data_IF_394076759470
#
_entry.id   IF_394076759470
#
_cell.length_a   1.000
_cell.length_b   1.000
_cell.length_c   1.000
_cell.angle_alpha   90.00
_cell.angle_beta   90.00
_cell.angle_gamma   90.00
#
_symmetry.space_group_name_H-M   'P 1'
#
loop_
_entity.id
_entity.type
_entity.pdbx_description
1 polymer ?
#
# COMPACT_ATOMS: atom_id res chain seq x y z
N UNK A 1 11.38 -20.00 -8.60
CA UNK A 1 10.36 -19.31 -8.92
C UNK A 1 10.79 -18.15 -9.54
N UNK A 2 9.90 -17.95 -11.13
CA UNK A 2 10.10 -16.67 -11.75
C UNK A 2 10.26 -15.25 -11.16
N UNK A 3 11.41 -14.51 -11.66
CA UNK A 3 11.56 -13.62 -11.23
C UNK A 3 9.98 -12.63 -11.12
N UNK A 4 9.79 -12.93 -12.06
CA UNK A 4 8.06 -12.11 -12.34
C UNK A 4 7.47 -12.22 -11.44
N UNK A 5 6.74 -13.76 -10.85
CA UNK A 5 6.00 -13.84 -10.06
C UNK A 5 6.37 -13.12 -8.82
N UNK A 6 7.54 -13.36 -8.66
CA UNK A 6 8.25 -12.48 -7.33
C UNK A 6 8.19 -11.27 -7.47
N UNK A 7 8.29 -10.56 -8.03
CA UNK A 7 7.72 -8.80 -8.16
C UNK A 7 6.15 -8.68 -7.96
N UNK A 8 5.33 -9.35 -8.62
CA UNK A 8 4.02 -9.54 -8.31
C UNK A 8 3.72 -9.90 -6.83
N UNK A 9 4.27 -10.57 -5.88
CA UNK A 9 3.88 -10.81 -5.08
C UNK A 9 4.50 -9.87 -4.21
N UNK A 10 5.73 -9.42 -4.03
CA UNK A 10 6.37 -8.00 -3.60
C UNK A 10 5.47 -6.96 -3.62
N UNK A 11 4.38 -6.55 -5.15
CA UNK A 11 3.72 -5.42 -4.91
C UNK A 11 2.40 -5.50 -4.12
N UNK A 12 1.79 -6.59 -4.06
CA UNK A 12 0.75 -6.88 -2.80
C UNK A 12 1.52 -7.19 -2.09
N UNK A 13 2.02 -7.34 -1.58
CA UNK A 13 2.36 -7.39 -0.01
C UNK A 13 3.26 -6.21 0.42
N UNK A 14 3.67 -4.97 -0.12
CA UNK A 14 3.68 -3.62 -0.06
C UNK A 14 2.75 -3.01 0.16
N UNK A 15 1.49 -3.46 -0.78
CA UNK A 15 0.07 -2.72 -0.64
C UNK A 15 -0.28 -2.98 0.65
N UNK A 16 -0.36 -4.27 1.08
CA UNK A 16 -0.73 -4.76 2.20
C UNK A 16 -0.40 -3.83 3.18
N UNK A 17 1.20 -3.82 3.86
CA UNK A 17 1.67 -3.55 4.67
C UNK A 17 1.30 -1.97 4.53
N UNK A 18 1.36 -0.86 3.25
CA UNK A 18 1.07 0.10 3.23
C UNK A 18 -0.29 0.53 4.06
N UNK A 19 -1.07 -0.49 3.19
CA UNK A 19 -2.88 -0.55 3.97
C UNK A 19 -2.85 -0.20 5.22
N UNK A 20 -2.21 -1.35 6.26
CA UNK A 20 -2.50 -1.64 7.56
C UNK A 20 -1.89 -0.19 8.55
N UNK A 21 -0.57 0.46 7.74
CA UNK A 21 0.10 1.69 8.28
C UNK A 21 -1.21 2.95 7.79
N UNK A 22 -1.64 2.88 6.77
CA UNK A 22 -2.62 3.88 6.61
C UNK A 22 -3.78 3.56 7.66
N UNK A 23 -4.29 2.44 7.94
CA UNK A 23 -5.46 2.70 8.80
C UNK A 23 -4.91 2.75 10.25
N UNK A 24 -3.59 2.42 10.63
CA UNK A 24 -2.89 2.60 11.84
C UNK A 24 -3.09 4.30 12.04
N UNK A 25 -2.30 4.84 11.30
CA UNK A 25 -2.42 6.54 10.50
C UNK A 25 -3.64 7.19 10.53
N UNK A 26 -4.63 6.67 9.88
CA UNK A 26 -6.14 6.93 10.46
C UNK A 26 -6.42 6.84 11.98
N UNK A 27 -6.55 5.50 12.43
CA UNK A 27 -6.49 5.46 13.91
C UNK A 27 -6.11 7.02 14.88
N UNK A 28 -5.22 6.88 14.47
CA UNK A 28 -4.38 7.68 15.46
C UNK A 28 -4.87 9.26 15.12
N UNK A 29 -5.06 9.86 13.71
CA UNK A 29 -5.37 10.80 13.73
C UNK A 29 -7.13 11.29 14.25
N UNK A 30 -7.91 10.03 13.72
CA UNK A 30 -9.47 10.32 14.24
C UNK A 30 -9.21 10.19 15.69
N UNK A 31 -8.80 9.77 16.73
CA UNK A 31 -8.75 9.84 18.08
C UNK A 31 -7.51 11.02 18.34
N UNK A 32 -7.60 11.68 17.93
CA UNK A 32 -6.48 12.89 18.57
C UNK A 32 -5.29 12.70 19.05
N UNK A 33 -4.69 11.45 18.43
CA UNK A 33 -3.27 10.77 18.98
C UNK A 33 -2.23 11.52 18.55
N UNK A 34 -2.75 12.21 17.17
CA UNK A 34 -1.78 12.86 16.16
C UNK A 34 -2.74 14.02 15.50
N UNK A 35 -2.26 14.89 15.52
CA UNK A 35 -2.70 16.21 15.02
C UNK A 35 -2.59 16.50 13.13
N UNK A 36 -1.74 15.19 12.83
CA UNK A 36 -1.25 15.19 11.38
C UNK A 36 -2.07 14.59 10.42
N UNK A 37 -2.67 14.67 9.72
CA UNK A 37 -3.44 13.91 8.64
C UNK A 37 -2.33 12.95 7.88
N UNK A 38 -1.49 14.00 7.63
CA UNK A 38 0.03 12.91 7.00
C UNK A 38 0.09 11.63 7.37
N UNK A 39 0.38 11.00 8.33
CA UNK A 39 0.22 10.21 9.00
C UNK A 39 0.12 9.33 8.36
N UNK A 40 -1.67 9.28 7.56
CA UNK A 40 -2.77 8.47 6.86
C UNK A 40 -2.54 8.93 5.49
N UNK A 41 -1.98 10.10 5.16
CA UNK A 41 -2.09 9.83 3.98
C UNK A 41 -0.90 9.57 3.10
N UNK A 42 -0.08 9.65 3.47
CA UNK A 42 1.50 8.95 3.13
C UNK A 42 1.73 7.95 2.63
N UNK A 43 0.90 6.77 3.68
CA UNK A 43 1.12 5.29 3.27
C UNK A 43 -0.38 4.74 2.38
N UNK A 44 -1.26 5.98 2.51
CA UNK A 44 -2.47 5.35 1.19
C UNK A 44 -1.70 6.15 -0.17
N UNK A 45 -0.99 6.96 -0.01
CA UNK A 45 -0.43 6.99 -1.48
C UNK A 45 0.66 6.06 -2.17
N UNK A 46 1.10 5.51 -0.94
CA UNK A 46 2.22 4.24 -1.58
C UNK A 46 1.44 3.17 -1.95
N UNK A 47 0.03 2.84 -1.18
CA UNK A 47 -1.21 1.65 -1.05
C UNK A 47 -1.60 1.27 -2.89
N UNK A 48 -1.79 3.31 -3.24
CA UNK A 48 -2.38 3.19 -4.40
C UNK A 48 -1.23 2.91 -5.64
N UNK A 49 0.14 3.45 -5.24
CA UNK A 49 0.91 3.63 -5.82
C UNK A 49 1.35 1.87 -6.17
N UNK A 50 0.81 1.00 -5.08
CA UNK A 50 1.63 -0.71 -5.29
C UNK A 50 0.35 -1.19 -5.90
N UNK A 51 -0.51 -1.15 -5.44
CA UNK A 51 -1.49 -1.68 -5.57
C UNK A 51 -1.68 -0.98 -7.75
N UNK A 52 -1.84 -0.24 -8.30
CA UNK A 52 -1.85 0.18 -9.60
C UNK A 52 -0.17 -0.63 -10.26
N UNK A 53 0.88 -0.88 -9.59
CA UNK A 53 1.54 -1.57 -10.55
C UNK A 53 1.30 -3.35 -10.14
N UNK A 54 0.63 -3.63 -9.22
CA UNK A 54 0.34 -5.34 -8.90
C UNK A 54 -1.03 -5.32 -10.08
N UNK A 55 -1.47 -4.52 -10.41
CA UNK A 55 -3.22 -4.29 -11.05
C UNK A 55 -2.08 -4.38 -12.64
N UNK A 56 -1.31 -3.80 -12.79
CA UNK A 56 -0.39 -3.45 -14.26
C UNK A 56 -0.02 -4.81 -14.83
N UNK A 57 0.94 -5.63 -13.48
CA UNK A 57 1.90 -6.67 -13.68
C UNK A 57 1.11 -7.86 -13.73
N UNK A 58 0.20 -7.64 -13.48
CA UNK A 58 -1.12 -8.74 -13.89
C UNK A 58 -1.74 -8.88 -15.19
N UNK A 59 -2.26 -7.95 -15.28
CA UNK A 59 -2.68 -7.53 -17.02
C UNK A 59 -1.39 -7.71 -18.12
N UNK A 60 -0.33 -7.54 -17.89
CA UNK A 60 0.74 -7.61 -18.98
C UNK A 60 0.74 -9.19 -18.99
N UNK A 61 0.50 -10.25 -17.66
CA UNK A 61 0.73 -11.68 -18.05
C UNK A 61 -0.81 -12.52 -18.35
N UNK A 62 -1.67 -12.05 -19.29
CA UNK A 62 -2.75 -12.16 -18.90
C UNK A 62 -3.07 -12.35 -20.67
#
# INVERSE_FOLDING_TARGET
MNKEKLKVKIFLILSLVFAILTLIGGYLVITHKLDNAGYSVIPMLFTLTFSILYRNSKKDKE
#
